data_IF_687860558206
#
_entry.id   IF_687860558206
#
_cell.length_a   1.000
_cell.length_b   1.000
_cell.length_c   1.000
_cell.angle_alpha   90.00
_cell.angle_beta   90.00
_cell.angle_gamma   90.00
#
_symmetry.space_group_name_H-M   'P 1'
#
loop_
_entity.id
_entity.type
_entity.pdbx_description
1 polymer ?
#
# COMPACT_ATOMS: atom_id res chain seq x y z
N UNK A 1 36.29 26.75 -9.96
CA UNK A 1 37.69 27.43 -9.56
C UNK A 1 38.47 26.91 -10.17
N UNK A 2 38.76 25.62 -10.89
CA UNK A 2 40.02 25.77 -11.70
C UNK A 2 39.94 26.46 -13.16
N UNK A 3 39.16 26.28 -13.66
CA UNK A 3 39.03 27.11 -15.07
C UNK A 3 38.83 28.53 -14.83
N UNK A 4 38.64 29.50 -13.72
CA UNK A 4 38.82 30.84 -13.75
C UNK A 4 40.27 31.59 -13.51
N UNK A 5 41.26 29.91 -12.75
CA UNK A 5 42.16 30.11 -12.38
C UNK A 5 43.55 30.16 -13.65
N UNK A 6 43.04 28.61 -14.57
CA UNK A 6 43.79 29.04 -15.98
C UNK A 6 43.30 29.65 -16.56
N UNK A 7 42.76 30.22 -16.83
CA UNK A 7 42.08 31.72 -17.71
C UNK A 7 42.95 32.76 -16.79
N UNK A 8 43.08 33.13 -16.09
CA UNK A 8 43.89 34.14 -15.97
C UNK A 8 45.64 34.32 -16.00
N UNK A 9 45.66 32.52 -15.65
CA UNK A 9 47.20 32.25 -16.29
C UNK A 9 47.47 32.64 -17.86
N UNK A 10 46.26 32.05 -18.39
CA UNK A 10 46.97 32.30 -20.20
C UNK A 10 46.63 33.30 -20.62
N UNK A 11 45.87 34.45 -19.67
CA UNK A 11 45.94 35.98 -20.07
C UNK A 11 47.12 36.53 -19.67
N UNK A 12 47.94 36.32 -18.56
CA UNK A 12 49.04 36.56 -17.75
C UNK A 12 49.96 36.56 -18.81
N UNK A 13 50.42 34.62 -19.52
CA UNK A 13 51.05 34.49 -20.06
C UNK A 13 51.27 35.09 -21.30
N UNK A 14 50.09 35.47 -22.16
CA UNK A 14 49.89 36.22 -23.61
C UNK A 14 50.04 37.65 -22.99
N UNK A 15 50.14 38.35 -22.33
CA UNK A 15 50.64 39.51 -22.08
C UNK A 15 52.31 39.30 -21.76
N UNK A 16 52.85 38.77 -21.07
CA UNK A 16 54.63 38.37 -20.75
C UNK A 16 54.67 38.43 -22.54
N UNK A 17 54.28 37.15 -23.23
CA UNK A 17 54.92 36.76 -24.76
C UNK A 17 54.41 38.01 -25.47
N UNK A 18 53.50 38.85 -25.49
CA UNK A 18 53.25 40.21 -25.99
C UNK A 18 54.60 40.98 -25.77
N UNK A 19 55.29 41.12 -24.58
CA UNK A 19 55.97 42.18 -23.83
C UNK A 19 57.19 41.55 -24.66
N UNK A 20 57.30 40.27 -24.15
CA UNK A 20 58.57 39.90 -25.23
C UNK A 20 59.25 39.68 -26.68
N UNK A 21 58.08 39.42 -26.94
CA UNK A 21 57.95 40.07 -28.47
C UNK A 21 57.85 41.18 -28.93
N UNK A 22 57.55 42.41 -28.14
CA UNK A 22 57.69 43.75 -28.49
C UNK A 22 58.91 44.38 -27.91
N UNK A 23 59.76 43.24 -27.07
CA UNK A 23 61.38 43.34 -26.90
C UNK A 23 62.11 43.00 -27.85
N UNK A 24 61.43 41.93 -28.37
CA UNK A 24 62.37 41.30 -29.75
C UNK A 24 62.08 42.34 -30.92
N UNK A 25 60.73 42.52 -31.46
CA UNK A 25 60.55 43.48 -32.23
C UNK A 25 61.39 45.31 -31.92
N UNK A 26 61.54 45.24 -31.06
CA UNK A 26 62.00 46.90 -30.87
C UNK A 26 63.65 47.10 -31.01
N UNK A 27 64.56 45.46 -30.41
CA UNK A 27 65.63 45.49 -31.09
C UNK A 27 65.99 45.05 -32.58
N UNK A 28 64.89 44.37 -33.23
CA UNK A 28 65.23 44.48 -34.52
C UNK A 28 64.95 45.47 -35.20
N UNK A 29 63.91 46.36 -34.70
CA UNK A 29 63.65 48.22 -35.48
C UNK A 29 65.14 48.83 -34.97
N UNK A 30 65.66 48.54 -34.09
CA UNK A 30 67.22 49.33 -33.65
C UNK A 30 68.15 48.63 -34.39
N UNK A 31 68.24 47.35 -34.99
CA UNK A 31 68.73 46.85 -36.09
C UNK A 31 68.96 47.12 -37.07
N UNK A 32 67.13 47.00 -37.52
CA UNK A 32 67.15 47.47 -38.84
C UNK A 32 65.45 48.27 -39.12
N UNK A 33 66.02 49.72 -39.61
CA UNK A 33 65.07 50.95 -39.18
C UNK A 33 64.06 51.08 -40.56
N UNK A 34 64.22 50.33 -41.42
CA UNK A 34 63.79 50.34 -42.98
C UNK A 34 62.33 49.54 -43.33
N UNK A 35 62.10 48.26 -42.55
CA UNK A 35 61.02 47.33 -42.83
C UNK A 35 60.64 46.82 -41.74
N UNK A 36 59.69 47.33 -41.16
CA UNK A 36 58.40 46.74 -40.23
C UNK A 36 57.25 46.27 -40.82
N UNK A 37 56.96 44.16 -41.16
CA UNK A 37 56.16 43.99 -42.24
C UNK A 37 54.68 44.37 -41.70
N UNK A 38 53.61 45.66 -42.20
CA UNK A 38 52.76 45.49 -41.61
C UNK A 38 51.51 44.08 -41.78
N UNK A 39 51.78 43.37 -42.07
CA UNK A 39 51.22 41.54 -41.34
C UNK A 39 51.52 41.62 -40.02
N UNK A 40 52.32 41.81 -39.24
CA UNK A 40 52.52 41.75 -37.85
C UNK A 40 51.56 42.58 -37.02
N UNK A 41 51.45 44.24 -37.80
CA UNK A 41 50.25 45.01 -36.73
C UNK A 41 48.38 44.14 -37.03
N UNK A 42 48.67 43.79 -37.83
CA UNK A 42 47.05 43.14 -38.26
C UNK A 42 47.07 42.41 -37.65
N UNK A 43 47.18 41.30 -37.51
CA UNK A 43 47.49 39.86 -36.54
C UNK A 43 47.22 40.12 -35.00
N UNK A 44 47.69 41.27 -34.37
CA UNK A 44 48.03 41.62 -33.13
C UNK A 44 46.56 42.38 -32.86
N UNK A 45 45.87 43.17 -34.12
CA UNK A 45 45.08 44.06 -33.73
C UNK A 45 43.35 42.87 -33.69
N UNK A 46 44.25 41.72 -34.19
CA UNK A 46 42.57 40.83 -34.47
C UNK A 46 42.54 39.80 -33.47
N UNK A 47 43.58 39.47 -32.89
CA UNK A 47 43.60 38.24 -31.83
C UNK A 47 42.52 38.74 -30.94
N UNK A 48 42.52 39.96 -29.91
CA UNK A 48 41.92 40.21 -28.84
C UNK A 48 40.04 40.15 -28.89
N UNK A 49 39.41 39.93 -30.17
CA UNK A 49 38.40 40.11 -30.49
C UNK A 49 37.78 39.18 -30.34
N UNK A 50 38.57 38.05 -31.21
CA UNK A 50 38.92 36.66 -31.05
C UNK A 50 38.70 35.50 -30.31
N UNK A 51 39.39 36.29 -29.36
CA UNK A 51 39.18 36.00 -27.64
C UNK A 51 38.20 36.17 -26.67
N UNK A 52 38.05 37.35 -27.07
CA UNK A 52 36.85 38.14 -26.31
C UNK A 52 35.58 37.79 -26.38
N UNK A 53 35.24 37.43 -27.93
CA UNK A 53 34.33 36.39 -28.25
C UNK A 53 34.44 35.15 -28.39
N UNK A 54 35.29 34.26 -28.24
CA UNK A 54 35.44 33.06 -28.36
C UNK A 54 35.15 32.70 -26.78
N UNK A 55 35.76 33.97 -25.41
CA UNK A 55 35.92 33.87 -23.88
C UNK A 55 34.35 33.92 -23.69
N UNK A 56 33.71 34.85 -24.07
CA UNK A 56 32.11 35.44 -24.05
C UNK A 56 31.40 34.37 -24.27
N UNK A 57 31.22 34.03 -25.71
CA UNK A 57 30.49 32.42 -25.80
C UNK A 57 30.76 31.28 -25.41
N UNK A 58 31.89 31.23 -24.45
CA UNK A 58 32.19 29.76 -23.78
C UNK A 58 31.54 30.29 -22.27
N UNK A 59 31.72 31.08 -21.85
CA UNK A 59 31.62 31.71 -20.58
C UNK A 59 30.09 31.45 -20.56
N UNK A 60 29.30 31.90 -21.47
CA UNK A 60 27.68 31.79 -21.49
C UNK A 60 27.23 30.87 -21.63
N UNK A 61 27.71 29.73 -22.74
CA UNK A 61 27.58 28.49 -22.96
C UNK A 61 27.66 27.55 -21.44
N UNK A 62 28.51 27.75 -20.62
CA UNK A 62 28.61 27.21 -19.25
C UNK A 62 27.46 27.50 -18.46
N UNK A 63 26.78 28.88 -18.09
CA UNK A 63 26.17 29.52 -17.45
C UNK A 63 25.23 28.51 -17.66
N UNK A 64 24.15 28.44 -19.03
CA UNK A 64 23.32 28.45 -19.68
C UNK A 64 23.17 26.53 -18.96
N UNK A 65 24.01 25.85 -19.26
CA UNK A 65 24.36 24.35 -19.09
C UNK A 65 24.27 23.86 -17.16
N UNK A 66 24.95 24.99 -16.72
CA UNK A 66 24.82 24.65 -15.06
C UNK A 66 22.99 25.09 -15.26
N UNK A 67 22.56 26.12 -15.46
CA UNK A 67 21.18 26.39 -15.02
C UNK A 67 20.27 25.49 -15.64
N UNK A 68 20.76 25.12 -16.66
CA UNK A 68 19.96 23.32 -17.61
C UNK A 68 19.85 22.15 -16.10
N UNK A 69 21.13 22.25 -15.92
CA UNK A 69 21.50 20.72 -15.06
C UNK A 69 20.24 21.50 -13.46
N UNK A 70 20.61 22.49 -12.77
CA UNK A 70 19.67 23.00 -11.65
C UNK A 70 18.42 22.90 -11.98
N UNK A 71 17.71 23.16 -13.58
CA UNK A 71 16.29 22.76 -13.33
C UNK A 71 16.00 21.22 -13.69
N UNK A 72 17.00 20.38 -14.37
CA UNK A 72 16.64 19.10 -14.67
C UNK A 72 17.14 18.69 -12.81
N UNK A 73 17.67 18.72 -12.04
CA UNK A 73 17.96 18.68 -10.69
C UNK A 73 16.66 18.56 -9.83
N UNK A 74 16.25 20.02 -10.02
CA UNK A 74 14.86 20.13 -9.61
C UNK A 74 13.55 19.41 -9.56
N UNK A 75 13.73 19.55 -11.00
CA UNK A 75 12.74 18.22 -11.58
C UNK A 75 12.50 17.08 -11.00
N UNK A 76 13.72 16.73 -11.27
CA UNK A 76 14.12 14.87 -10.58
C UNK A 76 13.54 15.11 -9.00
N UNK A 77 13.86 16.30 -8.38
CA UNK A 77 13.71 16.41 -6.77
C UNK A 77 12.18 16.11 -6.77
N UNK A 78 11.32 17.33 -7.90
CA UNK A 78 9.68 17.21 -7.71
C UNK A 78 9.25 15.84 -7.70
N UNK A 79 9.32 15.31 -8.82
CA UNK A 79 9.15 13.67 -9.32
C UNK A 79 9.52 13.06 -8.22
N UNK A 80 10.35 12.65 -7.20
CA UNK A 80 10.87 12.01 -6.29
C UNK A 80 9.85 12.31 -5.19
N UNK A 81 9.54 13.89 -4.80
CA UNK A 81 8.78 14.00 -3.63
C UNK A 81 7.35 13.76 -4.19
N UNK A 82 7.07 13.85 -5.46
CA UNK A 82 5.63 13.67 -5.92
C UNK A 82 5.45 11.68 -5.56
N UNK A 83 6.35 10.69 -6.01
CA UNK A 83 6.90 9.73 -6.04
C UNK A 83 6.47 9.72 -4.64
N UNK A 84 6.74 9.62 -3.38
CA UNK A 84 6.95 9.79 -2.19
C UNK A 84 5.74 9.62 -1.90
N UNK A 85 5.35 10.79 -2.36
CA UNK A 85 3.54 11.82 -1.89
C UNK A 85 2.61 10.18 -2.12
N UNK A 86 2.76 9.55 -3.44
CA UNK A 86 1.80 8.95 -3.93
C UNK A 86 1.85 7.51 -3.21
N UNK A 87 3.46 7.24 -3.08
CA UNK A 87 3.44 5.93 -2.37
C UNK A 87 2.62 5.92 -0.46
N UNK A 88 3.58 7.12 0.20
CA UNK A 88 2.54 7.75 1.36
C UNK A 88 0.91 7.55 1.45
N UNK A 89 0.61 7.95 0.45
CA UNK A 89 -0.85 8.59 0.17
C UNK A 89 -1.67 6.65 0.04
N UNK A 90 -1.18 5.85 -0.56
CA UNK A 90 -1.35 4.60 -0.93
C UNK A 90 -1.47 3.80 0.16
N UNK A 91 -0.01 4.01 0.78
CA UNK A 91 0.01 3.40 2.25
C UNK A 91 -0.92 3.85 3.33
N UNK A 92 -1.48 5.43 3.34
CA UNK A 92 -2.17 5.53 4.36
C UNK A 92 -3.57 5.30 3.78
N UNK A 93 -4.21 4.93 2.59
CA UNK A 93 -5.34 4.36 2.00
C UNK A 93 -5.67 3.22 2.36
N UNK A 94 -4.28 2.26 2.11
CA UNK A 94 -4.29 0.64 2.72
C UNK A 94 -4.27 0.73 4.36
N UNK A 95 -3.71 1.52 4.96
CA UNK A 95 -3.96 1.07 6.50
C UNK A 95 -5.46 1.58 6.87
N UNK A 96 -5.91 2.44 6.78
CA UNK A 96 -7.70 2.58 6.92
C UNK A 96 -8.56 2.01 6.62
N UNK A 97 -8.31 1.52 5.00
CA UNK A 97 -8.79 0.03 4.52
C UNK A 97 -8.74 -0.86 6.07
N UNK A 98 -7.48 -1.41 6.08
CA UNK A 98 -7.51 -2.20 7.09
C UNK A 98 -7.86 -1.87 8.31
N UNK A 99 -8.21 -0.55 8.32
CA UNK A 99 -8.80 -0.35 10.35
C UNK A 99 -10.10 -0.56 9.87
N UNK A 100 -10.54 -0.44 9.21
CA UNK A 100 -12.47 -0.37 8.87
C UNK A 100 -12.65 -1.62 8.63
N UNK A 101 -11.80 -2.62 8.22
CA UNK A 101 -12.09 -4.31 8.09
C UNK A 101 -12.55 -4.33 10.06
N UNK A 102 -11.33 -4.51 10.31
CA UNK A 102 -11.04 -4.89 11.28
C UNK A 102 -12.70 -4.31 12.58
N UNK A 103 -12.34 -3.00 12.25
CA UNK A 103 -13.84 -2.03 12.94
C UNK A 103 -15.00 -2.36 12.80
N UNK A 104 -15.05 -3.16 11.43
CA UNK A 104 -16.70 -3.53 10.99
C UNK A 104 -16.76 -5.38 11.51
N UNK A 105 -15.50 -6.02 12.12
CA UNK A 105 -15.78 -7.22 11.92
C UNK A 105 -15.76 -7.33 13.76
N UNK A 106 -14.89 -6.69 14.73
CA UNK A 106 -14.99 -6.33 16.04
C UNK A 106 -16.71 -5.53 16.09
N UNK A 107 -17.58 -4.90 15.33
CA UNK A 107 -18.85 -4.57 15.64
C UNK A 107 -19.56 -5.68 15.58
N UNK A 108 -19.52 -6.31 14.28
CA UNK A 108 -19.90 -7.32 14.16
C UNK A 108 -19.96 -8.88 15.19
N UNK A 109 -18.68 -9.38 16.13
CA UNK A 109 -19.07 -10.22 16.67
C UNK A 109 -19.83 -9.84 17.94
N UNK A 110 -19.52 -8.05 18.42
CA UNK A 110 -20.12 -7.29 19.69
C UNK A 110 -21.62 -7.69 19.40
N UNK A 111 -22.17 -7.68 18.34
CA UNK A 111 -23.32 -7.81 17.93
C UNK A 111 -24.35 -9.49 17.80
N UNK A 112 -23.33 -9.97 17.86
CA UNK A 112 -23.06 -11.65 17.64
C UNK A 112 -23.53 -11.77 19.42
N UNK A 113 -22.75 -11.39 20.40
CA UNK A 113 -23.02 -11.79 21.69
C UNK A 113 -23.41 -10.71 22.19
N UNK A 114 -25.18 -10.25 22.03
CA UNK A 114 -25.59 -9.43 22.64
C UNK A 114 -27.12 -10.34 22.73
N UNK A 115 -27.52 -9.57 24.00
CA UNK A 115 -29.33 -10.92 24.32
C UNK A 115 -30.02 -11.15 23.71
N UNK A 116 -30.32 -10.23 22.95
CA UNK A 116 -31.75 -9.88 22.39
C UNK A 116 -30.96 -10.53 20.71
N UNK A 117 -32.46 -11.28 20.23
CA UNK A 117 -32.06 -12.11 19.41
C UNK A 117 -31.98 -11.25 17.96
N UNK A 118 -32.98 -10.31 17.75
CA UNK A 118 -33.16 -9.18 16.82
C UNK A 118 -31.32 -8.24 16.32
N UNK A 119 -30.63 -8.20 17.43
CA UNK A 119 -29.73 -7.72 17.69
C UNK A 119 -28.32 -8.84 17.19
N UNK A 120 -28.42 -9.96 17.27
CA UNK A 120 -28.04 -11.32 17.02
C UNK A 120 -27.70 -11.25 15.80
N UNK A 121 -29.03 -11.20 15.36
CA UNK A 121 -29.43 -11.69 14.14
C UNK A 121 -28.58 -10.44 12.95
N UNK A 122 -28.42 -9.47 13.32
CA UNK A 122 -27.81 -8.13 12.69
C UNK A 122 -26.09 -8.69 12.90
N UNK A 123 -25.95 -9.15 14.03
CA UNK A 123 -24.31 -9.32 13.77
C UNK A 123 -24.18 -10.96 12.97
N UNK A 124 -24.76 -11.52 12.71
CA UNK A 124 -24.82 -12.62 12.21
C UNK A 124 -24.59 -12.51 10.18
N UNK A 125 -25.50 -11.79 10.14
CA UNK A 125 -25.61 -11.45 8.83
C UNK A 125 -24.36 -10.15 7.97
N UNK A 126 -24.25 -9.40 9.44
CA UNK A 126 -22.59 -8.33 9.24
C UNK A 126 -21.60 -9.46 9.58
N UNK A 127 -21.58 -10.44 10.00
CA UNK A 127 -20.58 -11.15 9.28
C UNK A 127 -20.74 -11.83 8.39
N UNK A 128 -21.63 -12.68 7.82
CA UNK A 128 -21.60 -13.54 6.60
C UNK A 128 -21.20 -12.21 5.49
N UNK A 129 -21.61 -11.09 5.46
CA UNK A 129 -21.19 -9.96 4.77
C UNK A 129 -19.85 -9.81 4.57
N UNK A 130 -18.95 -9.40 5.87
CA UNK A 130 -17.30 -9.31 5.86
C UNK A 130 -17.08 -10.20 5.22
N UNK A 131 -17.62 -11.96 5.68
CA UNK A 131 -16.64 -12.97 4.67
C UNK A 131 -16.91 -13.46 3.39
N UNK A 132 -17.73 -12.54 2.64
CA UNK A 132 -18.21 -11.86 0.87
C UNK A 132 -17.15 -11.43 0.64
N UNK A 133 -16.83 -10.12 1.33
CA UNK A 133 -16.05 -8.75 1.26
C UNK A 133 -14.55 -9.11 1.32
N UNK A 134 -13.68 -9.78 2.11
CA UNK A 134 -12.59 -9.86 2.81
C UNK A 134 -12.59 -11.43 2.12
N UNK A 135 -11.65 -11.98 2.10
CA UNK A 135 -10.65 -13.21 1.50
C UNK A 135 -9.31 -13.05 2.74
N UNK A 136 -9.19 -12.22 3.57
CA UNK A 136 -8.62 -12.01 4.47
C UNK A 136 -9.35 -12.78 5.89
N UNK A 137 -10.31 -12.12 6.22
CA UNK A 137 -11.19 -12.55 6.96
C UNK A 137 -12.66 -13.32 7.12
N UNK A 138 -12.36 -14.08 6.11
CA UNK A 138 -13.45 -14.75 5.30
C UNK A 138 -13.38 -16.32 6.30
N UNK A 139 -12.13 -16.61 6.62
CA UNK A 139 -11.49 -17.81 7.58
C UNK A 139 -11.81 -17.38 8.96
N UNK A 140 -11.44 -16.53 9.22
CA UNK A 140 -11.45 -16.15 11.00
C UNK A 140 -13.11 -15.45 11.14
N UNK A 141 -13.58 -15.29 10.63
CA UNK A 141 -15.92 -15.12 10.44
C UNK A 141 -16.62 -16.78 10.39
N UNK A 142 -16.04 -17.51 9.16
CA UNK A 142 -16.72 -19.27 9.54
C UNK A 142 -15.73 -19.52 10.93
N UNK A 143 -14.38 -19.57 11.76
CA UNK A 143 -14.65 -20.25 12.42
C UNK A 143 -15.22 -19.64 13.55
N UNK A 144 -15.32 -18.17 13.61
CA UNK A 144 -16.05 -17.54 14.86
C UNK A 144 -17.48 -18.24 14.98
N UNK A 145 -18.39 -18.78 13.84
CA UNK A 145 -19.48 -18.30 13.55
C UNK A 145 -19.66 -20.20 14.10
N UNK A 146 -18.86 -21.01 13.25
CA UNK A 146 -18.38 -22.39 14.22
C UNK A 146 -18.30 -22.29 15.63
N UNK A 147 -17.63 -21.34 15.88
CA UNK A 147 -17.70 -21.37 18.03
C UNK A 147 -19.21 -21.06 18.49
N UNK A 148 -20.08 -19.70 17.85
CA UNK A 148 -21.12 -19.28 18.58
C UNK A 148 -21.99 -20.95 18.05
N UNK A 149 -21.97 -21.18 17.00
CA UNK A 149 -23.12 -22.81 17.44
C UNK A 149 -22.65 -23.81 18.35
N UNK A 150 -21.29 -24.25 18.44
CA UNK A 150 -20.94 -24.67 18.93
C UNK A 150 -21.06 -24.78 20.73
N UNK A 151 -21.38 -23.30 21.03
CA UNK A 151 -21.35 -23.20 22.65
C UNK A 151 -22.96 -22.74 22.67
N UNK A 152 -23.70 -22.17 21.50
CA UNK A 152 -25.62 -22.35 22.01
C UNK A 152 -25.69 -23.75 21.96
N UNK A 153 -24.97 -24.51 21.36
CA UNK A 153 -25.37 -26.34 21.25
C UNK A 153 -24.53 -27.13 22.28
N UNK A 154 -24.25 -26.50 22.96
CA UNK A 154 -23.47 -27.80 23.98
C UNK A 154 -24.09 -28.58 24.57
N UNK A 155 -25.47 -28.30 25.31
CA UNK A 155 -26.10 -28.92 25.80
C UNK A 155 -27.61 -29.23 25.16
N UNK A 156 -27.94 -30.45 24.93
CA UNK A 156 -28.92 -30.93 23.57
C UNK A 156 -30.55 -30.36 25.11
N UNK A 157 -31.14 -29.71 24.05
CA UNK A 157 -32.22 -29.33 24.18
C UNK A 157 -33.30 -30.19 23.92
N UNK A 158 -34.40 -30.93 25.24
CA UNK A 158 -34.82 -31.66 24.84
C UNK A 158 -36.45 -31.27 25.49
N UNK A 159 -37.44 -31.77 24.38
CA UNK A 159 -39.17 -31.32 24.06
C UNK A 159 -39.62 -31.91 25.91
N UNK A 160 -40.26 -31.11 26.90
CA UNK A 160 -40.35 -31.72 27.92
C UNK A 160 -41.22 -32.24 27.55
N UNK A 161 -41.35 -33.55 28.10
CA UNK A 161 -42.50 -34.74 27.81
C UNK A 161 -43.74 -34.41 28.68
N UNK A 162 -44.68 -34.35 27.88
CA UNK A 162 -45.98 -33.58 28.89
C UNK A 162 -46.54 -34.44 29.96
N UNK A 163 -46.17 -34.59 31.01
CA UNK A 163 -47.49 -35.14 32.02
C UNK A 163 -48.31 -35.57 32.21
N UNK A 164 -48.81 -36.71 31.91
CA UNK A 164 -49.76 -37.75 31.68
C UNK A 164 -50.68 -36.69 32.71
N UNK A 165 -51.99 -36.38 32.04
CA UNK A 165 -53.01 -35.51 32.69
C UNK A 165 -53.44 -36.60 33.41
N UNK A 166 -53.84 -36.00 34.81
CA UNK A 166 -54.20 -37.09 35.78
C UNK A 166 -55.60 -36.78 35.87
N UNK A 167 -56.42 -37.63 35.00
CA UNK A 167 -57.46 -37.95 34.17
C UNK A 167 -58.39 -39.49 34.17
N UNK A 168 -58.33 -39.69 35.68
CA UNK A 168 -59.16 -40.74 36.66
C UNK A 168 -59.65 -41.89 35.14
N UNK A 169 -59.64 -42.82 35.88
CA UNK A 169 -60.58 -43.95 36.31
C UNK A 169 -59.72 -45.70 36.02
N UNK A 170 -59.80 -46.47 36.89
CA UNK A 170 -59.18 -48.04 36.41
C UNK A 170 -60.19 -48.94 35.42
N UNK A 171 -59.25 -49.40 34.57
CA UNK A 171 -59.77 -50.74 34.49
C UNK A 171 -58.34 -51.24 33.59
N UNK A 172 -58.19 -52.53 33.88
CA UNK A 172 -57.48 -53.49 32.85
C UNK A 172 -56.55 -53.41 31.79
N UNK A 173 -55.53 -54.03 31.91
CA UNK A 173 -54.84 -53.99 30.48
C UNK A 173 -54.13 -53.57 29.69
N UNK A 174 -53.02 -52.26 30.14
CA UNK A 174 -52.33 -51.57 29.23
C UNK A 174 -50.78 -52.43 29.30
N UNK A 175 -50.86 -52.98 28.13
CA UNK A 175 -49.25 -53.21 27.21
C UNK A 175 -48.43 -52.22 27.66
N UNK A 176 -47.26 -52.54 28.36
CA UNK A 176 -45.78 -51.71 28.29
C UNK A 176 -45.62 -50.98 27.24
N UNK A 177 -46.02 -50.15 26.85
CA UNK A 177 -45.57 -49.42 25.75
C UNK A 177 -44.19 -48.91 26.24
N UNK A 178 -43.55 -48.61 24.99
CA UNK A 178 -42.28 -48.34 25.34
C UNK A 178 -42.02 -46.67 25.92
N UNK A 179 -41.44 -46.58 26.71
CA UNK A 179 -41.04 -44.97 27.12
C UNK A 179 -40.73 -44.18 25.35
N UNK A 180 -41.63 -43.00 26.14
CA UNK A 180 -41.73 -42.18 24.39
C UNK A 180 -39.48 -41.46 24.47
N UNK A 181 -39.43 -41.90 22.70
CA UNK A 181 -38.12 -41.61 22.58
C UNK A 181 -37.82 -40.02 22.99
N UNK A 182 -37.19 -39.54 23.67
CA UNK A 182 -36.74 -37.65 23.94
C UNK A 182 -36.75 -37.41 22.53
N UNK A 183 -37.83 -36.31 22.04
CA UNK A 183 -37.97 -35.72 20.85
C UNK A 183 -36.77 -34.00 21.21
N UNK A 184 -35.94 -33.85 20.61
CA UNK A 184 -35.10 -32.74 20.25
C UNK A 184 -36.04 -31.74 20.33
N UNK A 185 -35.81 -30.50 20.71
CA UNK A 185 -35.91 -29.12 20.45
C UNK A 185 -35.43 -28.68 19.00
N UNK A 186 -36.19 -28.14 17.96
CA UNK A 186 -35.79 -27.52 17.00
C UNK A 186 -34.22 -26.51 17.58
N UNK A 187 -33.53 -26.27 16.77
CA UNK A 187 -32.19 -25.25 17.06
C UNK A 187 -33.02 -23.71 17.06
N UNK A 188 -32.38 -23.10 18.09
CA UNK A 188 -32.66 -21.25 18.24
C UNK A 188 -32.59 -20.96 16.85
N UNK A 189 -33.25 -19.75 16.03
CA UNK A 189 -33.44 -19.15 15.32
C UNK A 189 -31.97 -18.59 14.79
N UNK A 190 -31.02 -17.97 16.07
CA UNK A 190 -30.00 -17.80 16.00
C UNK A 190 -28.83 -18.36 15.24
N UNK A 191 -28.95 -19.84 15.72
CA UNK A 191 -28.19 -21.20 15.39
C UNK A 191 -28.14 -21.40 14.18
N UNK A 192 -29.70 -21.55 13.54
CA UNK A 192 -29.84 -22.03 12.36
C UNK A 192 -29.94 -21.30 11.62
N UNK A 193 -29.92 -19.57 12.05
CA UNK A 193 -29.10 -18.25 10.24
C UNK A 193 -27.57 -19.03 10.72
N UNK A 194 -27.36 -18.85 11.61
CA UNK A 194 -25.80 -19.52 11.75
C UNK A 194 -25.45 -20.51 10.94
N UNK A 195 -25.85 -21.71 10.97
CA UNK A 195 -26.05 -22.40 9.97
C UNK A 195 -25.91 -22.76 8.80
N UNK A 196 -26.85 -21.43 8.31
CA UNK A 196 -27.82 -20.84 6.90
C UNK A 196 -26.45 -20.60 6.11
N UNK A 197 -25.78 -19.68 7.21
CA UNK A 197 -24.65 -18.71 6.70
C UNK A 197 -23.40 -19.67 6.05
N UNK A 198 -23.21 -20.10 6.61
CA UNK A 198 -21.94 -21.40 7.02
C UNK A 198 -22.03 -22.01 5.86
N UNK A 199 -23.46 -22.64 5.34
CA UNK A 199 -24.24 -23.33 4.38
C UNK A 199 -24.11 -22.39 3.16
N UNK A 200 -24.27 -21.55 2.91
CA UNK A 200 -24.86 -20.46 1.65
C UNK A 200 -23.43 -20.16 1.30
N UNK A 201 -21.94 -20.42 1.80
CA UNK A 201 -20.74 -19.79 1.14
C UNK A 201 -20.34 -20.06 0.17
N UNK A 202 -20.17 -19.15 -1.06
CA UNK A 202 -19.63 -19.59 -2.02
C UNK A 202 -18.79 -19.98 -2.61
N UNK A 203 -18.81 -20.64 -3.54
CA UNK A 203 -17.77 -22.30 -4.15
C UNK A 203 -16.59 -21.84 -4.02
N UNK A 204 -16.44 -20.61 -4.50
CA UNK A 204 -15.10 -19.77 -4.16
C UNK A 204 -14.01 -19.50 -3.24
N UNK A 205 -15.10 -19.74 -2.19
CA UNK A 205 -14.40 -19.63 -0.64
C UNK A 205 -14.26 -21.02 -0.34
N UNK A 206 -15.09 -22.18 -0.79
CA UNK A 206 -14.63 -23.44 -0.53
C UNK A 206 -13.57 -24.35 -1.13
N UNK A 207 -13.65 -23.39 -2.29
CA UNK A 207 -11.64 -24.07 -2.98
C UNK A 207 -11.05 -23.30 -2.44
N UNK A 208 -11.17 -22.14 -2.02
CA UNK A 208 -9.89 -21.49 -0.72
C UNK A 208 -9.51 -22.48 0.19
N UNK A 209 -11.04 -22.41 1.16
CA UNK A 209 -10.81 -23.42 2.44
C UNK A 209 -10.15 -24.21 1.94
N UNK A 210 -10.31 -25.30 0.98
CA UNK A 210 -9.96 -26.53 0.50
C UNK A 210 -8.13 -26.42 0.48
N UNK A 211 -7.94 -25.13 -0.63
CA UNK A 211 -6.40 -25.11 -0.90
C UNK A 211 -5.63 -24.73 0.42
N UNK A 212 -6.06 -24.22 1.35
CA UNK A 212 -5.65 -23.90 2.54
C UNK A 212 -5.56 -25.17 3.74
N UNK A 213 -5.90 -26.17 3.61
CA UNK A 213 -6.27 -27.29 4.11
C UNK A 213 -7.51 -26.56 5.32
N UNK A 214 -8.10 -25.84 5.07
CA UNK A 214 -8.85 -25.73 6.15
C UNK A 214 -10.13 -26.32 6.51
N UNK A 215 -10.41 -26.53 7.97
CA UNK A 215 -11.92 -27.66 8.01
C UNK A 215 -12.70 -26.78 9.08
N UNK A 216 -13.65 -26.81 8.69
CA UNK A 216 -14.65 -26.25 9.63
C UNK A 216 -14.99 -27.40 10.85
N UNK A 217 -15.06 -26.80 11.97
CA UNK A 217 -15.50 -27.48 13.31
C UNK A 217 -16.19 -27.47 14.29
N UNK A 218 -17.43 -27.80 13.59
CA UNK A 218 -18.70 -28.32 14.58
C UNK A 218 -18.81 -29.42 15.08
N UNK A 219 -17.88 -30.07 15.53
CA UNK A 219 -17.85 -30.64 16.53
C UNK A 219 -18.44 -30.54 17.76
N UNK A 220 -18.87 -31.40 18.75
CA UNK A 220 -19.68 -31.19 19.99
C UNK A 220 -20.53 -30.48 19.97
N UNK A 221 -21.29 -30.17 18.82
CA UNK A 221 -22.69 -29.03 18.71
C UNK A 221 -23.96 -30.36 18.51
N UNK A 222 -24.59 -30.10 19.37
CA UNK A 222 -25.54 -30.93 18.83
C UNK A 222 -27.08 -30.09 18.27
N UNK A 223 -26.93 -30.93 16.83
CA UNK A 223 -27.93 -30.13 16.00
C UNK A 223 -28.71 -31.05 15.75
N UNK A 224 -29.82 -32.52 16.36
CA UNK A 224 -30.28 -33.28 16.49
C UNK A 224 -31.87 -32.53 16.04
#
# INVERSE_FOLDING_TARGET
MKTKRLIAFWILLGILLGLFLSGIAMWYLSSHPENLPWTFLSGLAAAPSLILTWYWRTSHKERDLDNDAQRIQKEEQRLQNESQRLENESQRIWNEEQRLLSERFNKAVELLGHETLQIRLGGIYALERIAQDSERDHWTVMETLCAFVRERTRKPKLKPIAAPEDGGTSTGEEARKPAPKPEFELPDTDVQATLTVIGRREEKWRKHEKKKDNRLDLRGAHLE
#
